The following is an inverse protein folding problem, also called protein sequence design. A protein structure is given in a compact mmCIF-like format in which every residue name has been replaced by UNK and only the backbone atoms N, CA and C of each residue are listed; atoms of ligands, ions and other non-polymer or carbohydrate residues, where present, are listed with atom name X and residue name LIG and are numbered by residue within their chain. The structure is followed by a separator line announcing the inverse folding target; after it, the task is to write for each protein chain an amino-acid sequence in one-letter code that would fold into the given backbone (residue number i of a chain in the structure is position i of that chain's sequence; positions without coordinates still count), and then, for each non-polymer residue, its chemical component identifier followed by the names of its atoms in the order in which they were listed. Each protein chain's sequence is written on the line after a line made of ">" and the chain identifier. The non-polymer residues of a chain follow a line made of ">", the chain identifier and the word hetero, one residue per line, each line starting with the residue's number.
data_IF_721068217817
#
_entry.id   IF_721068217817
#
_cell.length_a   1.000
_cell.length_b   1.000
_cell.length_c   1.000
_cell.angle_alpha   90.00
_cell.angle_beta   90.00
_cell.angle_gamma   90.00
#
_symmetry.space_group_name_H-M   'P 1'
#
loop_
_entity.id
_entity.type
_entity.pdbx_description
1 polymer ?
#
# COMPACT_ATOMS: atom_id res chain seq x y z
N UNK A 1 -8.95 11.27 35.49
CA UNK A 1 -8.99 10.84 34.23
C UNK A 1 -9.16 11.73 33.58
N UNK A 2 -8.03 12.18 32.54
CA UNK A 2 -7.89 13.10 31.92
C UNK A 2 -8.61 12.65 30.71
N UNK A 3 -9.40 13.73 29.92
CA UNK A 3 -10.08 12.83 28.64
C UNK A 3 -8.67 13.21 27.32
N UNK A 4 -7.91 12.34 26.95
CA UNK A 4 -7.47 12.17 26.03
C UNK A 4 -8.36 12.48 24.54
N UNK A 5 -8.60 13.57 24.34
CA UNK A 5 -9.01 14.08 22.93
C UNK A 5 -8.29 13.48 22.14
N UNK A 6 -8.17 12.25 21.39
CA UNK A 6 -7.96 11.96 20.24
C UNK A 6 -8.43 12.58 18.52
N UNK A 7 -8.00 14.21 18.62
CA UNK A 7 -8.23 13.90 17.10
C UNK A 7 -8.29 13.38 15.85
N UNK A 8 -8.64 12.73 15.31
CA UNK A 8 -8.23 11.61 14.26
C UNK A 8 -7.96 12.49 12.84
N UNK A 9 -6.76 13.11 12.46
CA UNK A 9 -6.45 13.94 11.19
C UNK A 9 -6.60 13.42 10.44
N UNK A 10 -7.52 13.48 9.43
CA UNK A 10 -7.70 12.70 8.21
C UNK A 10 -6.38 13.31 7.18
N UNK A 11 -5.68 11.98 6.52
CA UNK A 11 -4.35 12.24 5.86
C UNK A 11 -4.15 11.99 4.33
N UNK A 12 -3.72 12.70 3.41
CA UNK A 12 -3.76 12.68 2.30
C UNK A 12 -3.48 11.35 1.32
N UNK A 13 -4.06 10.52 0.92
CA UNK A 13 -3.64 9.10 0.11
C UNK A 13 -3.85 9.23 -1.40
N UNK A 14 -2.82 8.97 -2.01
CA UNK A 14 -2.69 8.91 -3.40
C UNK A 14 -3.38 7.20 -4.15
N UNK A 15 -4.43 7.55 -4.77
CA UNK A 15 -4.98 5.97 -5.34
C UNK A 15 -4.49 6.50 -6.74
N UNK A 16 -3.53 4.98 -7.43
CA UNK A 16 -3.03 5.15 -9.03
C UNK A 16 -3.27 4.10 -9.38
N UNK A 17 -4.42 3.78 -10.64
CA UNK A 17 -4.42 2.39 -11.51
C UNK A 17 -3.98 2.81 -12.34
N UNK A 18 -3.18 1.55 -12.89
CA UNK A 18 -2.21 1.84 -14.05
C UNK A 18 -1.78 -0.25 -14.05
N UNK A 19 -1.39 -0.17 -15.56
CA UNK A 19 -0.87 -1.66 -16.25
C UNK A 19 0.83 -1.67 -15.63
N UNK A 20 1.43 -2.51 -14.88
CA UNK A 20 2.32 -2.12 -14.42
C UNK A 20 3.22 -3.33 -14.00
N UNK A 21 4.51 -3.65 -14.13
CA UNK A 21 4.86 -4.83 -13.24
C UNK A 21 5.63 -4.21 -12.24
N UNK A 22 5.14 -5.43 -10.99
CA UNK A 22 6.09 -4.88 -9.61
C UNK A 22 7.07 -6.29 -9.64
N UNK A 23 8.37 -5.63 -8.70
CA UNK A 23 9.58 -6.00 -8.28
C UNK A 23 9.37 -5.58 -6.61
N UNK A 24 9.29 -6.87 -5.47
CA UNK A 24 9.29 -6.52 -4.53
C UNK A 24 11.02 -6.88 -3.98
N UNK A 25 11.29 -6.42 -3.54
CA UNK A 25 12.94 -6.85 -2.95
C UNK A 25 13.11 -6.86 -1.19
N UNK A 26 13.07 -7.53 -0.66
CA UNK A 26 13.40 -7.69 0.41
C UNK A 26 13.77 -8.70 1.63
N UNK A 27 13.21 -8.94 2.41
CA UNK A 27 13.07 -10.54 3.30
C UNK A 27 13.02 -11.63 2.25
N UNK A 28 11.67 -11.02 1.16
CA UNK A 28 11.23 -12.05 0.51
C UNK A 28 11.78 -11.30 -0.70
N UNK A 29 11.80 -12.16 -2.03
CA UNK A 29 11.80 -11.19 -3.45
C UNK A 29 10.85 -12.06 -3.87
N UNK A 30 9.77 -11.42 -4.89
CA UNK A 30 8.70 -11.57 -5.58
C UNK A 30 8.81 -10.46 -6.88
N UNK A 31 8.40 -11.32 -8.21
CA UNK A 31 8.26 -10.63 -9.45
C UNK A 31 6.45 -10.83 -9.92
N UNK A 32 6.10 -9.54 -9.86
CA UNK A 32 4.57 -9.57 -10.34
C UNK A 32 4.54 -9.10 -11.57
N UNK A 33 4.34 -10.08 -12.79
CA UNK A 33 4.23 -10.22 -14.46
C UNK A 33 2.97 -8.73 -14.50
N UNK A 34 3.17 -8.21 -15.39
CA UNK A 34 2.61 -7.16 -16.11
C UNK A 34 1.02 -7.70 -16.18
N UNK A 35 0.10 -6.49 -14.84
CA UNK A 35 -1.32 -6.37 -14.89
C UNK A 35 -1.75 -4.96 -14.92
N UNK A 36 -3.25 -4.45 -15.10
CA UNK A 36 -3.66 -3.78 -14.19
C UNK A 36 -3.89 -3.95 -12.53
N UNK A 37 -3.27 -2.87 -12.12
CA UNK A 37 -3.11 -2.79 -10.17
C UNK A 37 -3.69 -1.57 -9.75
N UNK A 38 -3.89 -1.75 -8.78
CA UNK A 38 -4.00 -0.66 -7.95
C UNK A 38 -3.73 -0.49 -6.55
N UNK A 39 -2.68 0.94 -6.79
CA UNK A 39 -1.65 1.24 -6.13
C UNK A 39 -2.18 2.21 -4.97
N UNK A 40 -2.25 2.20 -3.83
CA UNK A 40 -2.06 3.03 -2.67
C UNK A 40 -0.97 3.47 -2.11
N UNK A 41 -0.63 5.26 -2.20
CA UNK A 41 0.34 5.46 -1.05
C UNK A 41 -0.49 6.35 -0.26
N UNK A 42 0.07 5.27 1.53
CA UNK A 42 -0.76 6.23 2.36
C UNK A 42 0.16 7.26 2.73
N UNK A 43 -0.40 7.94 3.54
CA UNK A 43 0.08 9.34 4.27
C UNK A 43 1.29 8.70 5.39
N UNK A 44 0.90 7.73 5.89
CA UNK A 44 2.36 6.98 7.00
C UNK A 44 3.45 6.41 6.21
N UNK A 45 3.59 6.44 4.60
CA UNK A 45 4.35 5.85 3.63
C UNK A 45 4.13 4.54 3.43
N UNK A 46 3.70 3.85 4.28
CA UNK A 46 3.12 2.45 3.62
C UNK A 46 2.63 2.28 2.18
N UNK A 47 2.57 1.47 1.37
CA UNK A 47 2.09 1.27 0.20
C UNK A 47 1.84 -0.05 -0.17
N UNK A 48 0.75 -0.07 -0.47
CA UNK A 48 -0.32 -1.34 -0.72
C UNK A 48 -0.66 -1.39 -2.49
N UNK A 49 -0.41 -2.92 -2.81
CA UNK A 49 -0.51 -3.08 -4.07
C UNK A 49 -1.55 -4.45 -4.42
N UNK A 50 -2.44 -4.05 -4.88
CA UNK A 50 -3.84 -4.79 -5.30
C UNK A 50 -4.61 -5.69 -6.81
N UNK A 51 -4.37 -6.56 -7.15
CA UNK A 51 -4.65 -6.46 -8.33
C UNK A 51 -6.16 -7.27 -8.21
N UNK A 52 -6.87 -7.67 -9.85
CA UNK A 52 -8.05 -7.84 -9.65
C UNK A 52 -8.63 -9.31 -9.95
N UNK A 53 -7.85 -9.87 -9.30
CA UNK A 53 -7.78 -11.49 -9.03
C UNK A 53 -9.06 -12.07 -8.11
N UNK A 54 -10.49 -10.59 -7.82
CA UNK A 54 -11.10 -11.30 -6.56
C UNK A 54 -10.64 -11.20 -5.33
N UNK A 55 -8.81 -11.19 -5.01
CA UNK A 55 -8.61 -11.04 -3.64
C UNK A 55 -9.00 -9.81 -3.15
N UNK A 56 -9.91 -9.77 -2.02
CA UNK A 56 -9.54 -8.33 -0.49
C UNK A 56 -8.18 -8.48 -0.47
N UNK A 57 -7.36 -9.12 0.26
CA UNK A 57 -5.94 -9.47 0.26
C UNK A 57 -5.14 -8.79 -0.51
N UNK A 58 -4.61 -7.51 -0.01
CA UNK A 58 -3.55 -7.22 -1.27
C UNK A 58 -2.54 -7.84 -1.51
N UNK A 59 -1.92 -8.48 -2.73
CA UNK A 59 -0.97 -9.21 -3.17
C UNK A 59 0.41 -8.56 -2.45
N UNK A 60 0.80 -7.07 -2.35
CA UNK A 60 1.80 -7.16 -1.41
C UNK A 60 1.59 -5.82 -0.28
N UNK A 61 2.32 -5.91 0.90
CA UNK A 61 2.18 -4.59 1.59
C UNK A 61 3.36 -4.35 1.92
N UNK A 62 3.95 -3.15 1.71
CA UNK A 62 5.45 -2.75 2.09
C UNK A 62 5.08 -1.58 3.23
N UNK A 63 5.70 -1.81 4.60
CA UNK A 63 5.97 -0.74 6.00
C UNK A 63 6.53 0.49 5.09
N UNK A 64 6.58 1.46 5.79
CA UNK A 64 7.26 2.35 5.37
C UNK A 64 8.78 2.59 5.54
N UNK A 65 9.57 3.03 4.27
CA UNK A 65 11.17 3.06 4.38
C UNK A 65 11.40 4.11 6.09
N UNK A 66 12.29 3.14 6.66
CA UNK A 66 12.92 3.80 8.02
C UNK A 66 13.18 5.06 7.55
N UNK A 67 12.71 5.72 7.97
CA UNK A 67 13.13 7.65 7.87
C UNK A 67 14.47 7.07 8.73
#
# INVERSE_FOLDING_TARGET
>A
MTRCKAEAKVSRVRLVIAQCTVDYVGRLTAHLPSARRLLLFKADGSVSVHADDRAYKPLNWMSPPAG
#
